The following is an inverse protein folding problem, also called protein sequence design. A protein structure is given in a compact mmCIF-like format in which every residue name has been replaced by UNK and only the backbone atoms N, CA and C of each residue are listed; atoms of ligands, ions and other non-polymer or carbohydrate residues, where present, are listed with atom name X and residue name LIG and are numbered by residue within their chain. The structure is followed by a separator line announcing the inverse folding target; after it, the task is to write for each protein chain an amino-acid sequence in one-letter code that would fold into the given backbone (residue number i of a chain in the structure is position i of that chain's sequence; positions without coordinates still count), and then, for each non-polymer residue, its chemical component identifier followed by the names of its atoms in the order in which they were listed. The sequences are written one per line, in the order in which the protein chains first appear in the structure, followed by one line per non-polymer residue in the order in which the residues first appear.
data_IF_415683284388
#
_entry.id   IF_415683284388
#
_cell.length_a   1.000
_cell.length_b   1.000
_cell.length_c   1.000
_cell.angle_alpha   90.00
_cell.angle_beta   90.00
_cell.angle_gamma   90.00
#
_symmetry.space_group_name_H-M   'P 1'
#
loop_
_entity.id
_entity.type
_entity.pdbx_description
1 polymer ?
#
# COMPACT_ATOMS: atom_id res chain seq x y z
N UNK A 1 42.90 106.26 -4.30
CA UNK A 1 43.71 105.72 -5.07
C UNK A 1 42.60 103.87 -5.48
N UNK A 2 42.20 103.09 -6.38
CA UNK A 2 40.82 102.74 -6.55
C UNK A 2 41.29 101.47 -6.41
N UNK A 3 40.27 100.79 -5.55
CA UNK A 3 40.01 99.39 -5.37
C UNK A 3 38.95 98.90 -5.63
N UNK A 4 38.64 98.92 -7.29
CA UNK A 4 37.38 98.23 -7.59
C UNK A 4 38.11 98.04 -9.10
N UNK A 5 38.56 96.29 -8.99
CA UNK A 5 38.18 95.89 -10.98
C UNK A 5 38.79 94.31 -10.54
N UNK A 6 38.25 93.38 -10.01
CA UNK A 6 38.33 92.20 -9.94
C UNK A 6 37.29 91.34 -9.88
N UNK A 7 35.92 91.60 -9.46
CA UNK A 7 34.48 90.79 -9.83
C UNK A 7 34.37 90.49 -11.19
N UNK A 8 34.65 91.28 -12.13
CA UNK A 8 33.89 91.43 -13.75
C UNK A 8 34.71 90.15 -14.31
N UNK A 9 35.96 89.82 -14.31
CA UNK A 9 36.85 88.91 -14.86
C UNK A 9 36.60 87.15 -14.02
N UNK A 10 36.56 86.80 -12.88
CA UNK A 10 36.22 86.04 -12.17
C UNK A 10 34.55 85.36 -12.63
N UNK A 11 33.78 86.38 -12.84
CA UNK A 11 32.33 85.89 -13.07
C UNK A 11 31.92 85.78 -14.70
N UNK A 12 32.99 85.70 -15.74
CA UNK A 12 33.23 85.79 -16.96
C UNK A 12 34.21 84.50 -17.30
N UNK A 13 35.22 83.99 -16.13
CA UNK A 13 35.75 83.02 -16.51
C UNK A 13 34.61 81.78 -16.45
N UNK A 14 33.56 81.65 -14.85
CA UNK A 14 33.27 80.84 -14.68
C UNK A 14 32.04 80.79 -15.81
N UNK A 15 31.25 81.65 -16.07
CA UNK A 15 30.70 81.58 -16.97
C UNK A 15 30.57 81.00 -18.10
N UNK A 16 32.34 81.53 -18.95
CA UNK A 16 32.67 80.44 -19.81
C UNK A 16 32.80 79.09 -19.55
N UNK A 17 33.42 78.76 -18.56
CA UNK A 17 33.61 77.22 -17.56
C UNK A 17 32.33 76.71 -17.74
N UNK A 18 31.63 77.44 -17.27
CA UNK A 18 29.99 76.47 -17.28
C UNK A 18 29.13 76.12 -18.86
N UNK A 19 29.22 77.36 -19.73
CA UNK A 19 29.09 76.95 -20.96
C UNK A 19 30.05 75.69 -21.96
N UNK A 20 31.00 75.84 -21.41
CA UNK A 20 31.92 74.51 -22.29
C UNK A 20 31.16 72.91 -21.85
N UNK A 21 31.03 73.29 -20.04
CA UNK A 21 30.56 71.81 -19.92
C UNK A 21 29.39 71.48 -19.85
N UNK A 22 28.61 72.10 -19.92
CA UNK A 22 26.96 72.39 -21.02
C UNK A 22 26.98 71.25 -22.04
N UNK A 23 27.68 72.37 -22.85
CA UNK A 23 28.08 72.03 -24.58
C UNK A 23 28.61 70.51 -24.65
N UNK A 24 29.48 70.42 -23.96
CA UNK A 24 30.15 68.74 -23.73
C UNK A 24 29.30 68.06 -23.58
N UNK A 25 29.16 67.88 -22.37
CA UNK A 25 27.57 67.10 -21.75
C UNK A 25 26.18 66.99 -23.48
N UNK A 26 26.19 67.68 -23.74
CA UNK A 26 25.02 68.01 -24.70
C UNK A 26 25.58 66.72 -26.14
N UNK A 27 26.59 67.84 -26.22
CA UNK A 27 27.80 66.47 -27.64
C UNK A 27 27.56 65.19 -26.78
N UNK A 28 27.87 64.64 -25.69
CA UNK A 28 28.25 63.51 -24.99
C UNK A 28 26.99 62.81 -25.19
N UNK A 29 25.75 63.53 -24.86
CA UNK A 29 24.23 62.77 -24.45
C UNK A 29 24.16 62.45 -25.89
N UNK A 30 23.54 63.86 -27.00
CA UNK A 30 23.70 63.41 -28.29
C UNK A 30 24.65 62.32 -28.57
N UNK A 31 25.66 62.32 -28.55
CA UNK A 31 26.52 60.44 -29.05
C UNK A 31 25.66 59.19 -28.49
N UNK A 32 25.36 59.48 -27.31
CA UNK A 32 25.12 58.56 -26.69
C UNK A 32 23.61 57.89 -26.98
N UNK A 33 23.04 59.05 -27.11
CA UNK A 33 21.35 58.73 -27.75
C UNK A 33 21.22 58.30 -29.39
N UNK A 34 21.93 58.54 -29.94
CA UNK A 34 22.54 58.67 -31.61
C UNK A 34 23.17 56.84 -31.62
N UNK A 35 24.15 56.31 -30.83
CA UNK A 35 24.13 55.65 -30.41
C UNK A 35 23.37 54.28 -30.16
N UNK A 36 22.64 54.59 -29.37
CA UNK A 36 21.60 53.95 -28.80
C UNK A 36 20.30 53.57 -29.43
N UNK A 37 20.08 54.77 -30.39
CA UNK A 37 19.16 54.70 -31.26
C UNK A 37 18.98 53.45 -32.10
N UNK A 38 19.92 52.77 -32.08
CA UNK A 38 19.98 51.23 -32.60
C UNK A 38 19.71 50.34 -32.16
N UNK A 39 19.35 50.32 -30.84
CA UNK A 39 18.34 49.30 -30.27
C UNK A 39 16.80 49.90 -29.96
N UNK A 40 15.89 48.71 -30.53
CA UNK A 40 14.67 49.36 -30.72
C UNK A 40 13.91 50.13 -29.78
N UNK A 41 14.95 50.17 -28.37
CA UNK A 41 14.00 50.96 -27.30
C UNK A 41 13.61 52.36 -27.61
N UNK A 42 12.56 52.58 -26.70
CA UNK A 42 11.99 53.55 -27.40
C UNK A 42 12.60 54.82 -26.08
N UNK A 43 13.80 55.43 -27.10
CA UNK A 43 14.47 56.91 -26.48
C UNK A 43 13.98 57.96 -26.49
N UNK A 44 12.33 58.50 -27.25
CA UNK A 44 11.74 59.27 -26.98
C UNK A 44 11.51 60.78 -26.00
N UNK A 45 11.48 60.12 -24.43
CA UNK A 45 11.68 60.84 -23.40
C UNK A 45 12.95 61.10 -23.11
N UNK A 46 14.36 60.63 -23.42
CA UNK A 46 15.28 60.84 -23.15
C UNK A 46 15.77 62.12 -24.33
N UNK A 47 15.14 62.30 -25.73
CA UNK A 47 15.54 62.89 -27.07
C UNK A 47 14.68 64.25 -26.60
N UNK A 48 13.52 64.03 -25.51
CA UNK A 48 12.67 65.50 -25.06
C UNK A 48 13.93 65.89 -23.99
N UNK A 49 14.37 64.86 -23.18
CA UNK A 49 15.12 65.96 -22.05
C UNK A 49 16.24 66.23 -23.20
N UNK A 50 16.46 65.65 -24.08
CA UNK A 50 18.13 66.73 -25.17
C UNK A 50 17.34 67.62 -25.48
N UNK A 51 16.17 67.92 -26.07
CA UNK A 51 15.96 68.90 -26.24
C UNK A 51 15.50 70.21 -25.64
N UNK A 52 14.95 69.85 -24.75
CA UNK A 52 15.27 70.56 -22.96
C UNK A 52 16.63 71.53 -22.93
N UNK A 53 17.47 70.34 -22.43
CA UNK A 53 19.07 70.87 -22.56
C UNK A 53 19.31 71.92 -23.26
N UNK A 54 19.21 71.88 -24.99
CA UNK A 54 19.27 72.45 -25.90
C UNK A 54 18.92 73.60 -25.47
N UNK A 55 17.61 73.99 -25.64
CA UNK A 55 17.00 75.05 -25.32
C UNK A 55 17.25 75.89 -24.01
N UNK A 56 17.49 75.15 -23.12
CA UNK A 56 18.36 76.16 -22.21
C UNK A 56 19.56 76.54 -22.54
N UNK A 57 20.47 75.82 -23.08
CA UNK A 57 21.58 76.17 -23.56
C UNK A 57 21.51 77.57 -23.98
N UNK A 58 20.86 77.59 -25.19
CA UNK A 58 20.49 78.89 -26.30
C UNK A 58 19.63 79.99 -25.11
N UNK A 59 18.91 79.65 -24.19
CA UNK A 59 18.68 80.56 -23.22
C UNK A 59 19.61 81.11 -22.32
N UNK A 60 20.99 80.93 -22.64
CA UNK A 60 22.09 80.94 -21.48
C UNK A 60 21.82 80.49 -20.18
N UNK A 61 21.18 79.63 -20.08
CA UNK A 61 21.06 79.14 -18.56
C UNK A 61 21.77 77.86 -18.11
N UNK A 62 23.02 77.77 -18.31
CA UNK A 62 23.80 76.51 -18.34
C UNK A 62 23.61 75.96 -17.54
N UNK A 63 23.96 76.25 -16.34
CA UNK A 63 23.57 75.29 -14.89
C UNK A 63 22.71 74.38 -15.24
N UNK A 64 20.92 74.95 -15.69
CA UNK A 64 20.26 73.83 -16.28
C UNK A 64 19.97 73.35 -17.17
N UNK A 65 20.84 73.68 -18.19
CA UNK A 65 21.11 72.80 -19.53
C UNK A 65 21.93 71.40 -19.19
N UNK A 66 23.04 71.65 -18.62
CA UNK A 66 24.30 70.78 -17.99
C UNK A 66 23.07 69.75 -17.19
N UNK A 67 22.45 70.29 -16.18
CA UNK A 67 21.47 69.12 -15.48
C UNK A 67 20.49 68.48 -16.41
N UNK A 68 20.34 69.18 -17.36
CA UNK A 68 19.07 68.48 -18.18
C UNK A 68 19.71 67.47 -19.08
N UNK A 69 20.78 67.68 -19.38
CA UNK A 69 21.94 66.91 -20.38
C UNK A 69 22.20 65.66 -20.09
N UNK A 70 22.71 65.73 -18.60
CA UNK A 70 22.57 64.46 -17.61
C UNK A 70 22.18 63.49 -17.28
N UNK A 71 20.55 64.38 -17.04
CA UNK A 71 19.31 63.81 -17.17
C UNK A 71 19.04 62.90 -18.35
N UNK A 72 19.01 63.45 -19.44
CA UNK A 72 18.42 62.95 -20.79
C UNK A 72 19.77 61.41 -20.44
N UNK A 73 20.96 61.33 -20.62
CA UNK A 73 22.23 60.64 -20.17
C UNK A 73 21.56 59.34 -19.73
N UNK A 74 21.25 59.79 -18.45
CA UNK A 74 20.86 59.12 -17.51
C UNK A 74 19.20 58.27 -18.06
N UNK A 75 18.65 58.99 -18.42
CA UNK A 75 17.10 58.19 -19.13
C UNK A 75 17.44 57.05 -20.22
N UNK A 76 18.28 57.46 -21.30
CA UNK A 76 18.87 57.38 -21.85
C UNK A 76 19.29 55.87 -21.48
N UNK A 77 20.81 55.56 -20.77
CA UNK A 77 21.30 54.06 -20.34
C UNK A 77 20.19 53.40 -19.47
N UNK A 78 19.52 53.60 -18.61
CA UNK A 78 18.09 53.28 -18.20
C UNK A 78 17.18 52.46 -18.88
N UNK A 79 17.05 53.09 -19.79
CA UNK A 79 16.05 52.64 -20.95
C UNK A 79 16.24 51.57 -22.02
N UNK A 80 17.46 51.61 -22.26
CA UNK A 80 18.24 50.85 -23.29
C UNK A 80 18.45 49.33 -21.55
N UNK A 81 18.85 49.89 -20.62
CA UNK A 81 19.19 48.63 -20.11
C UNK A 81 18.02 47.69 -19.52
N UNK A 82 16.85 48.56 -19.65
CA UNK A 82 15.41 48.12 -19.19
C UNK A 82 14.99 47.42 -20.23
N UNK A 83 15.14 48.16 -21.26
CA UNK A 83 14.99 47.51 -22.60
C UNK A 83 15.16 45.79 -23.56
N UNK A 84 16.62 45.61 -22.83
CA UNK A 84 17.31 44.96 -22.95
C UNK A 84 16.86 43.84 -22.05
N UNK A 85 16.79 44.18 -20.65
CA UNK A 85 16.05 43.23 -19.85
C UNK A 85 14.54 42.54 -20.21
N UNK A 86 13.65 43.35 -20.69
CA UNK A 86 12.62 42.93 -20.91
C UNK A 86 12.68 41.96 -22.15
N UNK A 87 13.46 42.60 -23.31
CA UNK A 87 13.99 41.70 -24.55
C UNK A 87 14.32 40.16 -24.31
N UNK A 88 14.81 39.95 -23.36
CA UNK A 88 15.38 39.15 -22.57
C UNK A 88 14.56 38.03 -22.20
N UNK A 89 13.75 38.70 -20.94
CA UNK A 89 12.68 38.23 -20.57
C UNK A 89 11.38 37.50 -21.71
N UNK A 90 10.65 38.00 -22.90
CA UNK A 90 10.03 37.66 -23.72
C UNK A 90 11.03 36.53 -24.55
N UNK A 91 12.47 36.54 -24.87
CA UNK A 91 12.72 35.64 -25.63
C UNK A 91 12.50 34.49 -24.25
N UNK A 92 13.56 34.32 -23.15
CA UNK A 92 13.17 33.20 -22.45
C UNK A 92 12.26 32.91 -22.04
N UNK A 93 10.24 33.80 -22.22
CA UNK A 93 8.90 32.86 -22.12
C UNK A 93 9.47 32.24 -24.02
N UNK A 94 9.02 32.87 -25.26
CA UNK A 94 9.53 32.51 -26.49
C UNK A 94 9.70 30.65 -26.26
N UNK A 95 11.34 30.74 -25.85
CA UNK A 95 11.68 29.84 -25.68
C UNK A 95 10.92 28.26 -25.21
N UNK A 96 10.74 28.82 -23.37
CA UNK A 96 9.59 28.23 -23.09
C UNK A 96 8.40 27.49 -23.77
N UNK A 97 7.78 28.15 -24.19
CA UNK A 97 6.67 28.61 -25.03
C UNK A 97 6.62 27.26 -25.87
N UNK A 98 7.96 27.26 -26.63
CA UNK A 98 8.08 26.17 -27.98
C UNK A 98 8.44 25.26 -27.38
N UNK A 99 8.97 24.92 -26.35
CA UNK A 99 9.17 23.75 -25.39
C UNK A 99 7.80 23.08 -24.44
N UNK A 100 7.50 23.93 -24.05
CA UNK A 100 5.85 23.35 -24.07
C UNK A 100 5.30 22.76 -25.02
N UNK A 101 5.01 23.44 -26.34
CA UNK A 101 4.49 23.22 -27.58
C UNK A 101 4.71 21.73 -28.00
N UNK A 102 6.30 21.42 -28.10
CA UNK A 102 6.94 20.37 -28.44
C UNK A 102 6.65 19.14 -27.65
N UNK A 103 6.35 19.24 -26.57
CA UNK A 103 5.50 18.36 -25.38
C UNK A 103 3.79 18.34 -25.24
N UNK A 104 3.43 19.33 -26.53
CA UNK A 104 1.95 19.01 -26.35
C UNK A 104 0.97 19.61 -25.88
N UNK A 105 1.51 20.56 -24.50
CA UNK A 105 1.19 21.01 -23.88
C UNK A 105 0.44 22.09 -24.39
N UNK A 106 -0.98 23.01 -23.26
CA UNK A 106 -1.57 24.76 -23.88
C UNK A 106 -0.69 25.25 -23.80
N UNK A 107 -0.53 26.41 -24.34
CA UNK A 107 0.36 27.63 -24.24
C UNK A 107 -0.22 29.13 -24.59
N UNK A 108 -1.43 29.05 -24.36
CA UNK A 108 -2.28 30.33 -25.49
C UNK A 108 -2.53 31.35 -24.13
N UNK A 109 -2.14 30.77 -23.01
CA UNK A 109 -2.04 31.69 -21.79
C UNK A 109 -0.89 32.25 -21.42
N UNK A 110 0.02 31.57 -21.84
CA UNK A 110 1.82 32.03 -21.67
C UNK A 110 1.75 33.17 -22.94
N UNK A 111 1.25 32.81 -24.26
CA UNK A 111 1.38 33.41 -25.46
C UNK A 111 0.58 35.44 -25.08
N UNK A 112 -0.94 34.78 -24.65
CA UNK A 112 -1.07 36.24 -24.01
C UNK A 112 -0.62 37.39 -22.78
N UNK A 113 0.13 36.55 -22.21
CA UNK A 113 0.85 37.00 -20.98
C UNK A 113 2.09 38.03 -22.13
N UNK A 114 2.94 37.47 -22.68
CA UNK A 114 3.53 38.55 -23.62
C UNK A 114 2.81 40.18 -24.56
N UNK A 115 1.71 39.74 -25.24
CA UNK A 115 0.84 40.61 -25.81
C UNK A 115 0.48 41.88 -24.28
N UNK A 116 0.21 41.19 -23.14
CA UNK A 116 0.02 41.83 -22.13
C UNK A 116 1.45 43.06 -21.68
N UNK A 117 2.47 41.97 -21.89
CA UNK A 117 3.61 42.64 -21.35
C UNK A 117 3.73 44.41 -21.84
N UNK A 118 3.71 43.72 -23.86
CA UNK A 118 4.09 45.10 -24.55
C UNK A 118 2.68 46.01 -24.06
N UNK A 119 1.95 45.74 -24.07
CA UNK A 119 0.92 46.64 -23.88
C UNK A 119 1.39 47.55 -22.26
N UNK A 120 1.35 46.59 -21.52
CA UNK A 120 2.03 47.24 -20.25
C UNK A 120 3.19 48.23 -20.69
N UNK A 121 4.24 47.97 -21.65
CA UNK A 121 5.21 49.02 -21.95
C UNK A 121 4.82 49.87 -22.67
N UNK A 122 3.91 49.60 -23.75
CA UNK A 122 3.11 50.61 -24.30
C UNK A 122 2.07 51.76 -23.34
N UNK A 123 1.39 51.35 -22.36
CA UNK A 123 0.81 52.18 -21.41
C UNK A 123 2.00 53.53 -20.71
N UNK A 124 3.36 53.20 -20.54
CA UNK A 124 4.10 54.05 -19.94
C UNK A 124 4.20 54.05 -18.05
N UNK A 125 4.81 54.97 -17.78
CA UNK A 125 4.74 55.50 -16.48
C UNK A 125 4.97 56.54 -16.20
N UNK A 126 4.87 57.86 -15.10
CA UNK A 126 5.53 58.94 -15.14
C UNK A 126 6.84 58.65 -14.03
N UNK A 127 7.38 58.91 -14.14
CA UNK A 127 8.93 58.14 -13.45
C UNK A 127 9.79 59.78 -13.50
N UNK A 128 10.50 60.47 -12.76
CA UNK A 128 11.12 61.52 -12.47
C UNK A 128 10.56 63.30 -13.40
N UNK A 129 9.12 63.18 -13.62
CA UNK A 129 8.85 64.32 -13.96
C UNK A 129 8.73 64.17 -15.95
N UNK A 130 9.22 62.62 -16.32
CA UNK A 130 9.03 62.66 -17.71
C UNK A 130 8.16 61.48 -18.09
N UNK A 131 7.35 60.99 -18.70
CA UNK A 131 6.57 60.41 -19.28
C UNK A 131 7.68 58.66 -19.97
N UNK A 132 7.80 57.52 -19.39
CA UNK A 132 8.50 56.81 -19.90
C UNK A 132 8.14 55.38 -20.11
N UNK A 133 8.55 54.26 -21.02
CA UNK A 133 7.99 53.35 -21.19
C UNK A 133 8.10 52.52 -19.62
N UNK A 134 7.05 51.26 -19.47
CA UNK A 134 7.48 50.75 -18.46
C UNK A 134 7.81 49.24 -19.37
N UNK A 135 8.95 49.25 -18.73
CA UNK A 135 9.73 47.84 -19.43
C UNK A 135 10.11 47.37 -18.01
N UNK A 136 9.78 47.66 -16.84
CA UNK A 136 10.18 46.88 -15.62
C UNK A 136 9.38 46.15 -14.76
N UNK A 137 7.52 46.54 -14.98
CA UNK A 137 6.78 45.80 -14.64
C UNK A 137 6.00 45.30 -15.80
N UNK A 138 6.17 45.16 -17.29
CA UNK A 138 6.65 44.29 -18.18
C UNK A 138 7.42 43.11 -18.34
N UNK A 139 8.24 43.49 -17.64
CA UNK A 139 9.52 42.34 -17.49
C UNK A 139 9.29 41.61 -16.23
N UNK A 140 9.04 42.13 -14.70
CA UNK A 140 8.23 41.13 -14.07
C UNK A 140 7.16 40.10 -14.39
N UNK A 141 6.03 41.27 -14.97
CA UNK A 141 5.37 39.96 -16.23
C UNK A 141 5.82 39.30 -16.67
N UNK A 142 6.16 38.86 -17.55
CA UNK A 142 6.69 38.16 -18.43
C UNK A 142 7.54 37.16 -17.88
N UNK A 143 8.41 37.37 -16.59
CA UNK A 143 9.36 36.71 -15.97
C UNK A 143 8.72 35.83 -15.09
N UNK A 144 7.43 36.20 -14.49
CA UNK A 144 7.08 35.28 -13.54
C UNK A 144 5.94 34.32 -14.68
N UNK A 145 5.48 34.48 -15.58
CA UNK A 145 4.88 33.14 -16.80
C UNK A 145 5.69 32.71 -16.94
N UNK A 146 7.18 33.03 -17.49
CA UNK A 146 8.64 32.03 -17.84
C UNK A 146 8.30 30.80 -16.95
N UNK A 147 8.99 31.42 -15.91
CA UNK A 147 8.87 30.81 -13.76
C UNK A 147 7.47 29.69 -14.03
N UNK A 148 6.52 29.90 -14.23
CA UNK A 148 5.45 29.15 -14.61
C UNK A 148 5.37 28.38 -15.56
N UNK A 149 5.72 28.92 -16.28
CA UNK A 149 6.06 27.96 -17.65
C UNK A 149 7.13 27.09 -17.40
N UNK A 150 8.18 26.95 -16.89
CA UNK A 150 9.44 26.06 -16.51
C UNK A 150 8.51 25.16 -15.53
N UNK A 151 8.21 25.71 -14.54
CA UNK A 151 7.51 24.46 -13.51
C UNK A 151 6.36 23.53 -14.32
N UNK A 152 5.24 23.93 -15.30
CA UNK A 152 4.50 23.35 -16.15
C UNK A 152 5.46 22.29 -16.83
N UNK A 153 6.49 22.64 -17.60
CA UNK A 153 7.40 21.74 -18.60
C UNK A 153 8.05 20.84 -17.12
N UNK A 154 8.79 21.15 -16.31
CA UNK A 154 9.44 20.35 -15.42
C UNK A 154 8.33 19.17 -14.64
N UNK A 155 6.97 19.58 -14.41
CA UNK A 155 6.19 18.55 -13.66
C UNK A 155 5.89 17.45 -15.03
N UNK A 156 5.89 18.38 -15.80
CA UNK A 156 4.99 17.16 -17.57
C UNK A 156 6.63 16.46 -18.38
N UNK A 157 7.50 16.79 -17.85
CA UNK A 157 8.73 16.17 -17.57
C UNK A 157 8.46 14.38 -16.74
N UNK A 158 8.24 14.78 -15.04
CA UNK A 158 8.30 14.49 -14.49
C UNK A 158 6.97 13.89 -14.63
N UNK A 159 5.72 13.65 -15.00
CA UNK A 159 4.86 12.81 -15.25
C UNK A 159 4.95 11.86 -16.18
N UNK A 160 5.69 12.43 -17.64
CA UNK A 160 6.53 11.43 -18.37
C UNK A 160 7.02 10.31 -18.31
N UNK A 161 7.67 10.82 -17.15
CA UNK A 161 8.73 9.89 -16.95
C UNK A 161 8.36 8.76 -15.67
N UNK A 162 6.51 9.33 -15.21
CA UNK A 162 6.21 8.07 -14.40
C UNK A 162 5.84 7.35 -15.44
N UNK A 163 4.84 7.91 -16.10
CA UNK A 163 4.01 6.93 -17.54
C UNK A 163 5.26 6.02 -18.07
N UNK A 164 6.01 6.36 -18.26
CA UNK A 164 7.71 5.37 -18.61
C UNK A 164 8.19 4.46 -17.81
N UNK A 165 7.90 4.69 -16.76
CA UNK A 165 8.33 3.81 -15.55
C UNK A 165 6.85 2.84 -15.06
N UNK A 166 5.71 2.97 -15.18
CA UNK A 166 4.37 2.23 -15.31
C UNK A 166 4.30 1.68 -16.74
N UNK A 167 4.61 1.98 -17.66
CA UNK A 167 4.65 1.07 -19.04
C UNK A 167 6.15 -0.20 -18.96
N UNK A 168 7.34 0.10 -18.12
CA UNK A 168 8.19 -0.44 -18.01
C UNK A 168 7.90 -1.72 -17.00
N UNK A 169 7.33 -1.14 -15.72
CA UNK A 169 6.59 -2.04 -15.30
C UNK A 169 5.28 -3.26 -15.34
N UNK A 170 4.40 -2.88 -16.40
CA UNK A 170 3.63 -3.28 -17.31
C UNK A 170 4.43 -4.58 -18.15
N UNK A 171 5.37 -3.97 -18.87
CA UNK A 171 5.89 -5.11 -19.98
C UNK A 171 7.20 -5.98 -18.84
N UNK A 172 7.50 -5.85 -17.64
CA UNK A 172 8.45 -6.32 -16.86
C UNK A 172 7.42 -7.95 -15.86
N UNK A 173 5.81 -7.08 -15.83
CA UNK A 173 5.01 -7.94 -15.85
C UNK A 173 4.61 -9.42 -16.92
N UNK A 174 4.82 -8.80 -17.82
CA UNK A 174 4.08 -9.67 -19.46
C UNK A 174 5.58 -10.38 -19.69
N UNK A 175 6.49 -9.90 -19.16
CA UNK A 175 7.86 -11.20 -19.23
C UNK A 175 8.13 -11.91 -18.33
N UNK A 176 7.43 -12.14 -17.22
CA UNK A 176 7.50 -13.20 -16.19
C UNK A 176 7.57 -14.12 -16.59
N UNK A 177 8.77 -15.31 -16.66
CA UNK A 177 9.10 -16.38 -16.53
C UNK A 177 8.05 -17.34 -16.09
N UNK A 178 7.25 -18.41 -16.85
CA UNK A 178 6.52 -19.36 -16.23
C UNK A 178 5.38 -19.53 -16.58
N UNK A 179 4.77 -18.52 -17.27
CA UNK A 179 3.34 -18.76 -18.00
C UNK A 179 3.47 -20.16 -18.88
N UNK A 180 2.73 -21.24 -19.45
CA UNK A 180 2.38 -22.55 -20.20
C UNK A 180 2.14 -21.54 -21.53
N UNK A 181 1.63 -20.37 -21.71
CA UNK A 181 0.69 -19.83 -23.10
C UNK A 181 1.35 -17.92 -22.51
N UNK A 182 2.40 -17.13 -23.24
CA UNK A 182 2.38 -16.05 -22.81
C UNK A 182 1.88 -14.98 -23.30
N UNK A 183 1.26 -15.36 -24.53
CA UNK A 183 0.63 -14.50 -24.91
C UNK A 183 -0.95 -14.53 -24.29
N UNK A 184 -1.42 -15.29 -24.03
CA UNK A 184 -2.58 -15.49 -23.45
C UNK A 184 -2.72 -15.22 -22.01
N UNK A 185 -1.27 -14.51 -21.14
CA UNK A 185 -0.88 -14.46 -20.29
C UNK A 185 -0.90 -12.73 -20.44
N UNK A 186 -0.10 -12.14 -21.62
CA UNK A 186 0.16 -10.76 -21.51
C UNK A 186 -1.53 -9.91 -22.00
N UNK A 187 -1.97 -11.00 -22.51
CA UNK A 187 -3.34 -10.37 -23.23
C UNK A 187 -4.50 -10.44 -22.28
N UNK A 188 -4.48 -11.03 -20.77
CA UNK A 188 -5.03 -11.08 -19.61
C UNK A 188 -5.12 -9.77 -18.85
N UNK A 189 -3.62 -9.88 -18.63
CA UNK A 189 -2.76 -8.75 -17.57
C UNK A 189 -3.09 -7.90 -18.29
N UNK A 190 -2.94 -7.28 -19.35
CA UNK A 190 -2.77 -6.29 -20.02
C UNK A 190 -4.09 -5.48 -20.35
N UNK A 191 -5.68 -6.09 -20.15
CA UNK A 191 -6.75 -5.49 -20.52
C UNK A 191 -7.39 -4.85 -19.08
N UNK A 192 -6.94 -4.86 -17.80
CA UNK A 192 -7.15 -3.99 -17.20
C UNK A 192 -6.04 -2.63 -17.30
N UNK A 193 -4.68 -2.56 -17.87
CA UNK A 193 -3.66 -1.61 -17.18
C UNK A 193 -3.15 -0.75 -18.60
N UNK A 194 -3.68 -1.27 -19.97
CA UNK A 194 -3.95 -0.68 -20.68
C UNK A 194 -5.06 0.78 -20.80
N UNK A 195 -6.10 0.26 -20.33
CA UNK A 195 -7.34 1.53 -20.18
C UNK A 195 -6.61 2.77 -18.90
N UNK A 196 -5.79 2.01 -17.66
CA UNK A 196 -5.17 3.39 -17.20
C UNK A 196 -3.84 3.59 -17.67
N UNK A 197 -3.33 3.64 -18.35
CA UNK A 197 -2.17 3.66 -19.27
C UNK A 197 -2.62 4.84 -20.37
N UNK A 198 -3.63 4.24 -21.03
CA UNK A 198 -4.21 5.53 -21.97
C UNK A 198 -5.13 6.89 -21.60
N UNK A 199 -5.29 6.50 -19.91
CA UNK A 199 -5.58 7.45 -19.43
C UNK A 199 -4.94 8.16 -19.03
N UNK A 200 -3.29 7.92 -18.05
CA UNK A 200 -2.36 8.90 -18.08
C UNK A 200 -1.80 9.55 -18.97
N UNK A 201 -1.83 8.83 -20.22
CA UNK A 201 -1.69 9.63 -21.36
C UNK A 201 -2.48 10.53 -21.65
N UNK A 202 -3.61 10.19 -21.99
CA UNK A 202 -4.64 11.27 -22.17
C UNK A 202 -4.79 12.67 -21.44
N UNK A 203 -4.27 12.52 -20.17
CA UNK A 203 -4.68 13.39 -19.05
C UNK A 203 -3.44 14.48 -19.20
N UNK A 204 -2.22 13.65 -19.85
CA UNK A 204 -0.83 14.80 -19.95
C UNK A 204 -1.16 15.36 -21.15
N UNK A 205 -1.49 14.68 -22.29
CA UNK A 205 -2.07 15.18 -22.92
C UNK A 205 -2.99 16.77 -23.65
N UNK A 206 -3.77 16.65 -22.37
CA UNK A 206 -4.81 17.85 -21.87
C UNK A 206 -4.28 18.83 -21.20
N UNK A 207 -2.99 18.68 -20.31
CA UNK A 207 -2.16 19.40 -19.77
C UNK A 207 -2.43 19.42 -18.27
N UNK A 208 -3.55 18.12 -17.92
CA UNK A 208 -3.81 17.85 -16.53
C UNK A 208 -2.65 16.49 -15.81
N UNK A 209 -0.98 17.96 -15.48
CA UNK A 209 0.18 16.81 -15.78
C UNK A 209 0.11 16.18 -14.32
N UNK A 210 -0.99 16.53 -13.20
CA UNK A 210 -0.75 16.32 -11.50
C UNK A 210 -2.07 15.12 -11.67
N UNK A 211 -2.58 14.78 -12.65
CA UNK A 211 -3.50 13.73 -12.49
C UNK A 211 -2.84 12.55 -13.45
N UNK A 212 -2.62 13.12 -14.63
CA UNK A 212 -1.25 11.64 -15.33
C UNK A 212 -0.32 11.06 -14.35
N UNK A 213 0.49 12.15 -13.45
CA UNK A 213 1.58 11.33 -12.82
C UNK A 213 1.20 10.69 -11.28
N UNK A 214 -0.24 10.94 -10.98
CA UNK A 214 -0.80 9.96 -9.95
C UNK A 214 -1.51 8.76 -10.21
N UNK A 215 -2.02 8.79 -11.72
CA UNK A 215 -2.93 7.44 -12.34
C UNK A 215 -1.24 6.53 -12.69
N UNK A 216 -0.13 7.77 -13.27
CA UNK A 216 0.69 6.53 -13.54
C UNK A 216 1.26 5.58 -12.49
N UNK A 217 0.99 6.16 -11.11
CA UNK A 217 2.26 5.96 -9.95
C UNK A 217 1.07 5.09 -9.55
N UNK A 218 -0.10 5.32 -9.75
CA UNK A 218 -1.15 3.49 -9.22
C UNK A 218 -0.96 2.96 -10.12
N UNK A 219 -0.54 2.99 -11.32
CA UNK A 219 -0.55 2.08 -12.49
C UNK A 219 1.13 0.88 -12.46
N UNK A 220 1.67 1.87 -12.10
CA UNK A 220 3.28 1.38 -11.45
C UNK A 220 3.79 -0.11 -10.65
N UNK A 221 2.44 0.88 -9.38
CA UNK A 221 2.44 0.17 -7.96
C UNK A 221 1.73 -0.87 -8.38
N UNK A 222 0.78 -0.91 -8.84
CA UNK A 222 -0.44 -1.95 -9.62
C UNK A 222 0.28 -2.96 -10.12
N UNK A 223 0.94 -3.00 -11.24
CA UNK A 223 1.81 -3.95 -11.97
C UNK A 223 2.96 -4.61 -11.61
N UNK A 224 3.76 -3.76 -10.03
CA UNK A 224 4.58 -4.56 -9.52
C UNK A 224 3.86 -5.54 -8.27
N UNK A 225 2.74 -4.83 -7.85
CA UNK A 225 2.22 -6.17 -7.03
C UNK A 225 1.97 -7.30 -7.41
N UNK A 226 1.15 -6.85 -9.17
CA UNK A 226 0.22 -8.20 -9.61
C UNK A 226 1.63 -8.91 -10.10
N UNK A 227 2.81 -8.60 -9.95
CA UNK A 227 3.98 -9.31 -10.61
C UNK A 227 4.81 -9.89 -9.38
N UNK A 228 4.91 -9.81 -8.08
CA UNK A 228 5.28 -10.12 -6.41
C UNK A 228 3.72 -11.18 -6.59
N UNK A 229 2.51 -11.14 -6.45
CA UNK A 229 1.47 -12.12 -6.54
C UNK A 229 1.62 -12.92 -7.45
N UNK A 230 1.91 -12.75 -8.90
CA UNK A 230 2.15 -13.97 -9.28
C UNK A 230 3.18 -14.92 -9.13
N UNK A 231 4.55 -14.30 -8.96
CA UNK A 231 5.51 -15.36 -8.07
C UNK A 231 5.13 -15.84 -7.01
N UNK A 232 4.80 -15.10 -6.06
CA UNK A 232 4.47 -16.03 -4.68
C UNK A 232 3.31 -17.05 -5.00
N UNK A 233 2.70 -16.84 -6.19
CA UNK A 233 1.41 -17.73 -6.43
C UNK A 233 1.78 -18.76 -6.73
N UNK A 234 2.52 -19.02 -7.92
CA UNK A 234 2.88 -19.92 -9.02
C UNK A 234 4.23 -20.91 -7.65
N UNK A 235 5.10 -20.04 -6.77
CA UNK A 235 5.76 -20.63 -5.44
C UNK A 235 4.77 -20.84 -4.35
N UNK A 236 4.02 -21.09 -4.18
CA UNK A 236 2.48 -21.43 -3.39
C UNK A 236 2.51 -22.81 -3.85
N UNK A 237 1.80 -22.85 -5.51
CA UNK A 237 1.52 -23.57 -6.38
C UNK A 237 2.37 -24.87 -6.36
N UNK A 238 3.26 -24.55 -6.58
CA UNK A 238 4.25 -25.74 -6.33
C UNK A 238 5.03 -26.32 -5.09
N UNK A 239 4.66 -25.57 -4.22
CA UNK A 239 5.05 -26.25 -2.99
C UNK A 239 4.11 -26.97 -2.21
N UNK A 240 2.24 -26.06 -3.26
CA UNK A 240 1.20 -27.29 -2.34
C UNK A 240 1.55 -28.52 -3.16
N UNK A 241 1.81 -28.66 -4.61
CA UNK A 241 1.62 -29.56 -5.18
C UNK A 241 2.83 -30.84 -4.16
N UNK A 242 3.62 -29.87 -3.87
CA UNK A 242 5.09 -31.60 -3.25
C UNK A 242 4.27 -31.97 -1.86
N UNK A 243 3.56 -30.70 -1.22
CA UNK A 243 3.00 -31.47 -0.26
C UNK A 243 1.91 -31.99 -0.54
N UNK A 244 0.84 -32.03 -1.90
CA UNK A 244 -0.27 -33.46 -2.13
C UNK A 244 0.50 -34.55 -2.37
N UNK A 245 1.85 -34.33 -3.23
CA UNK A 245 2.33 -35.42 -3.17
C UNK A 245 3.18 -36.31 -1.71
N UNK A 246 3.46 -35.56 -1.19
CA UNK A 246 3.64 -36.15 0.96
C UNK A 246 2.48 -36.73 0.75
N UNK A 247 1.27 -36.25 0.59
CA UNK A 247 -0.20 -36.40 1.57
C UNK A 247 -0.35 -37.68 0.43
N UNK A 248 -0.17 -37.81 -0.22
CA UNK A 248 -0.75 -39.08 -1.50
C UNK A 248 0.58 -40.40 -0.89
N UNK A 249 1.54 -40.15 -0.76
CA UNK A 249 3.09 -40.82 -0.33
C UNK A 249 2.00 -42.03 1.29
N UNK A 250 1.60 -40.81 2.23
CA UNK A 250 0.95 -41.29 3.59
C UNK A 250 -0.20 -42.05 3.25
N UNK A 251 -1.19 -41.99 1.85
CA UNK A 251 -1.93 -42.85 1.51
C UNK A 251 -3.33 -41.96 1.13
N UNK A 252 -3.10 -40.85 1.48
CA UNK A 252 -4.31 -39.40 1.63
C UNK A 252 -4.96 -39.68 0.58
N UNK A 253 -6.35 -39.46 0.35
CA UNK A 253 -7.20 -39.03 -1.29
C UNK A 253 -6.86 -37.63 -1.30
N UNK A 254 -5.97 -37.36 -2.01
CA UNK A 254 -5.96 -35.96 -2.35
C UNK A 254 -6.35 -35.07 -3.83
N UNK A 255 -6.92 -36.14 -4.89
CA UNK A 255 -7.11 -35.96 -6.15
C UNK A 255 -8.38 -34.81 -6.44
N UNK A 256 -9.05 -34.66 -5.48
CA UNK A 256 -9.78 -33.07 -5.56
C UNK A 256 -8.91 -31.67 -5.56
N UNK A 257 -8.26 -31.73 -4.81
CA UNK A 257 -7.45 -30.60 -4.52
C UNK A 257 -6.75 -30.21 -5.88
N UNK A 258 -6.18 -31.42 -6.35
CA UNK A 258 -4.83 -31.69 -7.42
C UNK A 258 -6.00 -30.85 -8.31
N UNK A 259 -6.99 -31.63 -8.50
CA UNK A 259 -8.03 -30.93 -9.88
C UNK A 259 -7.93 -29.59 -10.10
N UNK A 260 -8.26 -28.84 -8.66
CA UNK A 260 -8.94 -27.90 -8.74
C UNK A 260 -6.79 -26.69 -8.33
N UNK A 261 -6.41 -27.44 -7.50
CA UNK A 261 -5.23 -26.94 -8.53
C UNK A 261 -4.41 -26.61 -9.93
N UNK A 262 -4.64 -28.10 -10.53
CA UNK A 262 -4.52 -27.30 -12.27
C UNK A 262 -5.50 -25.97 -12.82
N UNK A 263 -6.59 -26.29 -12.25
CA UNK A 263 -7.25 -24.79 -12.49
C UNK A 263 -6.87 -23.84 -12.17
N UNK A 264 -6.73 -23.66 -10.98
CA UNK A 264 -5.74 -22.79 -10.08
C UNK A 264 -4.83 -22.11 -11.42
N UNK A 265 -3.89 -22.72 -11.64
CA UNK A 265 -2.65 -22.82 -12.04
C UNK A 265 -2.79 -22.26 -13.88
N UNK A 266 -4.05 -22.83 -14.35
CA UNK A 266 -4.69 -22.28 -15.72
C UNK A 266 -5.20 -21.30 -16.05
N UNK A 267 -5.73 -20.71 -14.37
CA UNK A 267 -6.11 -19.31 -14.65
C UNK A 267 -4.76 -18.18 -14.52
N UNK A 268 -4.25 -18.69 -13.72
CA UNK A 268 -2.72 -17.63 -13.54
C UNK A 268 -2.09 -17.36 -14.61
N UNK A 269 -1.66 -19.15 -15.85
CA UNK A 269 -1.41 -18.90 -17.06
C UNK A 269 -2.18 -17.70 -17.83
N UNK A 270 -3.72 -17.71 -17.88
CA UNK A 270 -4.07 -16.68 -18.37
C UNK A 270 -4.07 -15.11 -18.27
N UNK A 271 -3.14 -14.74 -17.19
CA UNK A 271 -2.96 -13.59 -16.74
C UNK A 271 -4.20 -13.27 -15.39
N UNK A 272 -5.23 -14.24 -15.12
CA UNK A 272 -5.90 -14.11 -13.92
C UNK A 272 -5.68 -13.92 -12.76
N UNK A 273 -4.26 -12.86 -11.95
CA UNK A 273 -3.50 -13.35 -11.07
C UNK A 273 -4.38 -13.22 -9.75
N UNK A 274 -5.08 -12.10 -9.68
CA UNK A 274 -6.04 -12.09 -8.53
C UNK A 274 -6.75 -13.02 -8.04
N UNK A 275 -7.82 -13.82 -9.16
CA UNK A 275 -8.52 -14.86 -8.80
C UNK A 275 -7.64 -16.35 -8.32
N UNK A 276 -6.62 -15.94 -9.42
CA UNK A 276 -5.91 -16.99 -9.53
C UNK A 276 -5.14 -17.79 -7.62
N UNK A 277 -4.48 -16.52 -7.61
CA UNK A 277 -3.47 -16.44 -6.26
C UNK A 277 -4.31 -16.63 -5.19
N UNK A 278 -5.66 -16.09 -4.95
CA UNK A 278 -6.47 -16.74 -4.08
C UNK A 278 -7.20 -18.10 -4.11
N UNK A 279 -7.28 -18.43 -5.01
CA UNK A 279 -7.57 -19.95 -5.21
C UNK A 279 -6.56 -20.97 -4.65
N UNK A 280 -5.03 -20.55 -5.18
CA UNK A 280 -4.00 -21.44 -4.68
C UNK A 280 -4.20 -20.78 -3.04
N UNK A 281 -4.19 -19.96 -2.74
CA UNK A 281 -3.64 -19.86 -1.28
C UNK A 281 -4.60 -20.81 -0.84
N UNK A 282 -6.25 -20.73 -0.68
CA UNK A 282 -7.03 -21.04 -0.24
C UNK A 282 -6.84 -22.93 -0.18
N UNK A 283 -6.76 -23.39 -1.41
CA UNK A 283 -6.33 -24.92 -1.86
C UNK A 283 -4.82 -24.99 -1.24
N UNK A 284 -3.44 -24.45 -1.10
CA UNK A 284 -3.12 -24.44 0.01
C UNK A 284 -3.24 -24.85 1.96
N UNK A 285 -4.22 -23.88 2.27
CA UNK A 285 -4.82 -24.14 3.24
C UNK A 285 -5.05 -25.48 3.55
N UNK A 286 -6.10 -25.46 2.75
CA UNK A 286 -6.86 -26.79 2.70
C UNK A 286 -6.26 -27.88 2.59
N UNK A 287 -5.08 -28.91 1.87
CA UNK A 287 -4.14 -29.21 1.97
C UNK A 287 -3.47 -29.42 3.35
N UNK A 288 -3.18 -28.45 4.07
CA UNK A 288 -2.35 -28.43 5.29
C UNK A 288 -3.67 -28.93 6.72
N UNK A 289 -4.63 -28.21 6.42
CA UNK A 289 -5.79 -28.55 7.21
C UNK A 289 -6.46 -30.45 6.93
N UNK A 290 -6.18 -30.48 6.05
CA UNK A 290 -6.76 -32.20 5.13
C UNK A 290 -5.03 -32.77 6.00
N UNK A 291 -3.71 -32.17 6.00
CA UNK A 291 -2.40 -33.18 6.62
C UNK A 291 -3.20 -33.30 8.05
N UNK A 292 -3.17 -32.18 9.17
CA UNK A 292 -3.29 -31.91 10.27
C UNK A 292 -4.60 -33.04 10.69
N UNK A 293 -5.71 -32.95 9.86
CA UNK A 293 -6.85 -33.75 10.37
C UNK A 293 -6.52 -35.27 9.92
N UNK A 294 -5.59 -35.71 9.11
CA UNK A 294 -5.06 -36.86 8.65
C UNK A 294 -4.34 -36.79 10.21
N UNK A 295 -3.36 -36.56 10.31
CA UNK A 295 -2.36 -36.83 11.84
C UNK A 295 -2.62 -36.97 13.12
N UNK A 296 -3.67 -36.10 12.91
CA UNK A 296 -4.70 -36.18 14.42
C UNK A 296 -5.49 -37.21 14.41
N UNK A 297 -6.17 -37.78 13.33
CA UNK A 297 -7.17 -38.99 13.29
C UNK A 297 -5.88 -40.88 13.69
N UNK A 298 -4.95 -40.35 12.76
CA UNK A 298 -4.03 -41.52 12.84
C UNK A 298 -3.37 -41.69 14.85
N UNK A 299 -2.82 -40.22 14.84
CA UNK A 299 -2.60 -40.37 16.76
C UNK A 299 -3.50 -40.57 17.38
N UNK A 300 -4.51 -40.14 17.59
CA UNK A 300 -5.72 -40.42 18.37
C UNK A 300 -6.13 -41.82 18.17
N UNK A 301 -6.18 -42.07 17.28
CA UNK A 301 -6.45 -43.86 16.84
C UNK A 301 -5.44 -44.89 17.91
N UNK A 302 -4.19 -44.46 17.41
CA UNK A 302 -3.01 -45.26 18.37
C UNK A 302 -2.95 -45.20 19.51
N UNK A 303 -3.13 -43.21 20.15
CA UNK A 303 -3.65 -43.63 21.76
C UNK A 303 -4.45 -44.30 22.39
N UNK A 304 -5.99 -43.81 21.47
CA UNK A 304 -7.31 -45.00 21.55
C UNK A 304 -7.04 -46.39 22.08
N UNK A 305 -6.21 -47.08 20.85
CA UNK A 305 -5.76 -48.70 20.81
C UNK A 305 -4.98 -48.82 21.59
N UNK A 306 -3.83 -47.74 22.35
CA UNK A 306 -2.70 -47.93 23.52
C UNK A 306 -3.78 -48.17 24.70
N UNK A 307 -4.64 -47.23 25.03
CA UNK A 307 -5.84 -47.16 26.21
C UNK A 307 -6.69 -48.22 26.38
N UNK A 308 -6.69 -48.77 25.07
CA UNK A 308 -8.04 -50.36 25.10
C UNK A 308 -7.30 -51.26 25.41
N UNK A 309 -5.94 -51.53 24.70
CA UNK A 309 -5.05 -52.55 25.21
C UNK A 309 -4.75 -52.46 26.78
N UNK A 310 -4.40 -51.17 27.31
CA UNK A 310 -4.03 -51.32 28.91
C UNK A 310 -5.41 -51.59 29.88
N UNK A 311 -6.44 -51.20 29.27
CA UNK A 311 -7.82 -51.52 29.83
C UNK A 311 -8.27 -52.70 29.92
N UNK A 312 -7.70 -53.61 28.45
CA UNK A 312 -8.06 -54.89 28.57
C UNK A 312 -7.31 -55.48 29.02
N UNK A 313 -6.02 -55.67 29.36
CA UNK A 313 -4.88 -56.05 30.08
C UNK A 313 -5.86 -56.13 31.56
N UNK A 314 -6.70 -55.29 32.22
CA UNK A 314 -7.11 -54.70 33.57
C UNK A 314 -8.62 -55.79 33.70
N UNK A 315 -8.99 -56.15 32.33
CA UNK A 315 -10.16 -56.90 32.23
C UNK A 315 -11.18 -55.90 31.78
N UNK A 316 -11.21 -55.30 30.93
CA UNK A 316 -12.47 -54.11 30.27
C UNK A 316 -12.86 -54.70 29.26
N UNK A 317 -13.46 -55.44 28.53
CA UNK A 317 -14.14 -55.70 27.28
C UNK A 317 -15.45 -54.95 26.98
N UNK A 318 -15.39 -54.08 26.03
CA UNK A 318 -16.78 -53.47 25.45
C UNK A 318 -16.64 -53.28 24.20
N UNK A 319 -17.44 -54.10 24.00
CA UNK A 319 -17.96 -54.22 22.75
C UNK A 319 -18.78 -52.92 21.97
N UNK A 320 -18.87 -52.16 22.11
CA UNK A 320 -19.67 -50.58 22.02
C UNK A 320 -18.40 -50.23 21.21
N UNK A 321 -17.04 -49.90 22.54
CA UNK A 321 -16.05 -49.44 22.19
C UNK A 321 -15.01 -50.26 20.79
N UNK A 322 -15.24 -51.44 20.85
CA UNK A 322 -14.68 -52.38 19.93
C UNK A 322 -14.91 -51.54 18.18
N UNK A 323 -16.71 -51.80 18.39
CA UNK A 323 -17.08 -51.62 17.05
C UNK A 323 -16.79 -50.10 16.98
N UNK A 324 -16.96 -49.61 18.14
CA UNK A 324 -16.38 -47.67 17.36
C UNK A 324 -15.31 -47.45 16.96
N UNK A 325 -13.73 -48.23 17.73
CA UNK A 325 -12.40 -48.03 16.78
C UNK A 325 -12.27 -48.96 15.54
N UNK A 326 -13.25 -49.86 15.03
CA UNK A 326 -13.22 -50.59 14.24
C UNK A 326 -13.59 -49.52 13.16
N UNK A 327 -14.30 -49.17 12.99
CA UNK A 327 -15.57 -47.91 12.79
C UNK A 327 -14.29 -46.61 12.36
N UNK A 328 -13.82 -46.55 13.08
CA UNK A 328 -12.49 -45.67 13.30
C UNK A 328 -11.83 -45.66 12.20
N UNK A 329 -10.86 -46.74 12.16
CA UNK A 329 -9.90 -47.58 11.55
C UNK A 329 -10.55 -47.54 9.62
N UNK A 330 -11.50 -48.31 9.74
CA UNK A 330 -12.70 -48.41 8.57
C UNK A 330 -12.64 -46.44 8.07
N UNK A 331 -12.75 -45.87 8.36
CA UNK A 331 -12.66 -44.27 8.03
C UNK A 331 -11.49 -43.58 7.56
N UNK A 332 -10.66 -44.03 8.31
CA UNK A 332 -9.04 -43.88 7.89
C UNK A 332 -9.04 -44.41 6.68
N UNK A 333 -9.32 -45.75 6.47
CA UNK A 333 -9.16 -46.40 5.48
C UNK A 333 -9.83 -45.42 4.12
N UNK A 334 -10.92 -45.36 4.61
CA UNK A 334 -11.84 -44.51 3.69
C UNK A 334 -11.64 -43.08 3.06
N UNK A 335 -10.40 -42.59 4.00
CA UNK A 335 -10.54 -41.29 3.49
C UNK A 335 -11.20 -40.16 4.46
N UNK A 336 -11.98 -40.65 5.49
CA UNK A 336 -12.91 -40.17 6.19
C UNK A 336 -12.81 -39.57 7.57
N UNK A 337 -11.54 -38.70 7.83
CA UNK A 337 -11.14 -38.81 8.99
C UNK A 337 -12.12 -37.93 9.81
N UNK A 338 -12.77 -37.06 9.49
CA UNK A 338 -13.59 -36.10 10.26
C UNK A 338 -14.77 -36.97 11.14
N UNK A 339 -15.19 -38.41 10.06
CA UNK A 339 -15.83 -39.21 10.69
C UNK A 339 -15.47 -40.54 11.72
N UNK A 340 -13.72 -40.64 11.38
CA UNK A 340 -12.88 -41.35 12.21
C UNK A 340 -12.61 -40.35 13.55
N UNK A 341 -12.82 -39.12 13.71
CA UNK A 341 -13.00 -38.69 15.06
C UNK A 341 -13.80 -38.83 16.04
N UNK A 342 -15.10 -38.45 14.95
CA UNK A 342 -16.18 -38.97 15.36
C UNK A 342 -16.42 -39.90 16.77
N UNK A 343 -16.27 -41.36 15.44
CA UNK A 343 -16.13 -42.62 16.56
C UNK A 343 -15.26 -42.44 17.43
N UNK A 344 -14.21 -42.08 17.14
CA UNK A 344 -13.08 -42.07 18.29
C UNK A 344 -13.77 -41.46 19.27
N UNK A 345 -14.40 -40.61 19.53
CA UNK A 345 -14.90 -39.31 20.70
C UNK A 345 -15.76 -40.73 20.92
N UNK A 346 -17.22 -41.24 20.41
CA UNK A 346 -17.85 -42.44 20.29
C UNK A 346 -17.17 -43.22 21.54
N UNK A 347 -16.00 -44.05 21.14
CA UNK A 347 -15.31 -45.20 21.74
C UNK A 347 -14.70 -44.40 23.44
N UNK A 348 -14.42 -43.56 22.93
CA UNK A 348 -13.88 -42.90 24.11
C UNK A 348 -15.18 -42.20 25.50
N UNK A 349 -16.35 -42.16 25.21
CA UNK A 349 -17.39 -41.63 25.59
C UNK A 349 -17.72 -43.16 26.44
N UNK A 350 -17.78 -44.30 25.30
CA UNK A 350 -18.13 -45.36 25.69
C UNK A 350 -17.11 -46.30 27.04
N UNK A 351 -15.85 -45.62 26.90
CA UNK A 351 -15.00 -45.73 28.08
C UNK A 351 -14.60 -45.12 29.48
N UNK A 352 -15.50 -44.09 29.44
CA UNK A 352 -15.49 -43.25 30.25
C UNK A 352 -16.66 -43.41 31.34
N UNK A 353 -17.94 -43.56 30.49
CA UNK A 353 -19.27 -44.30 31.18
C UNK A 353 -18.82 -45.59 31.44
N UNK A 354 -18.60 -46.54 31.44
CA UNK A 354 -18.10 -47.74 31.88
C UNK A 354 -16.96 -48.12 33.27
N UNK A 355 -16.00 -46.87 32.48
CA UNK A 355 -15.06 -46.92 33.88
C UNK A 355 -15.53 -45.96 35.09
N UNK A 356 -16.83 -45.17 34.99
CA UNK A 356 -17.42 -44.58 35.97
C UNK A 356 -18.05 -45.88 36.65
N UNK A 357 -18.59 -46.71 35.88
CA UNK A 357 -19.76 -47.95 36.15
C UNK A 357 -18.34 -48.49 37.26
N UNK A 358 -17.09 -49.11 36.87
CA UNK A 358 -16.68 -49.75 37.22
C UNK A 358 -16.36 -49.22 39.02
N UNK A 359 -15.88 -47.89 38.74
CA UNK A 359 -15.50 -47.30 40.15
C UNK A 359 -16.68 -47.19 40.58
N UNK A 360 -17.51 -46.73 40.49
CA UNK A 360 -19.02 -46.98 41.37
C UNK A 360 -19.48 -48.04 41.82
N UNK A 361 -19.13 -49.07 41.23
CA UNK A 361 -19.63 -50.64 42.02
C UNK A 361 -18.06 -51.07 42.56
N UNK A 362 -16.86 -50.62 42.52
CA UNK A 362 -15.83 -51.02 43.42
C UNK A 362 -15.92 -50.16 44.28
N UNK A 363 -16.60 -48.97 44.68
CA UNK A 363 -16.72 -48.61 45.84
C UNK A 363 -17.96 -49.01 46.22
N UNK A 364 -19.31 -49.36 45.77
CA UNK A 364 -20.26 -49.69 46.62
C UNK A 364 -19.94 -51.35 47.29
N UNK A 365 -18.73 -52.26 46.27
CA UNK A 365 -18.41 -53.30 47.16
C UNK A 365 -17.88 -53.24 47.83
N UNK A 366 -16.96 -52.20 48.31
CA UNK A 366 -16.31 -51.80 49.42
C UNK A 366 -17.34 -51.09 50.77
N UNK A 367 -18.12 -50.37 50.43
CA UNK A 367 -18.98 -49.87 51.40
C UNK A 367 -20.34 -50.50 51.90
N UNK A 368 -20.39 -52.00 51.08
CA UNK A 368 -21.01 -53.39 52.00
C UNK A 368 -20.17 -54.36 52.76
N UNK A 369 -18.95 -54.13 52.10
CA UNK A 369 -18.28 -55.17 52.67
C UNK A 369 -17.75 -54.65 53.92
N UNK A 370 -18.10 -52.99 54.38
CA UNK A 370 -17.29 -52.56 55.38
C UNK A 370 -18.49 -52.78 56.52
N UNK A 371 -19.88 -52.73 55.63
CA UNK A 371 -21.04 -52.93 56.99
C UNK A 371 -21.31 -54.58 57.05
N UNK A 372 -20.82 -55.14 56.06
CA UNK A 372 -20.94 -56.59 56.77
C UNK A 372 -19.63 -57.08 57.32
N UNK A 373 -18.78 -56.44 57.39
CA UNK A 373 -17.70 -56.35 59.02
C UNK A 373 -18.29 -55.82 60.36
N UNK A 374 -18.80 -54.81 60.04
CA UNK A 374 -19.70 -54.24 61.26
C UNK A 374 -20.38 -55.20 62.11
N UNK A 375 -21.25 -55.95 60.79
CA UNK A 375 -22.65 -56.81 61.22
C UNK A 375 -21.60 -58.03 61.51
N UNK A 376 -20.40 -58.09 61.14
CA UNK A 376 -20.10 -60.24 61.44
C UNK A 376 -20.03 -60.24 63.24
N UNK A 377 -20.10 -59.33 64.07
CA UNK A 377 -20.16 -59.91 65.74
C UNK A 377 -21.44 -60.16 65.76
N UNK A 378 -22.72 -60.49 65.21
CA UNK A 378 -23.67 -59.62 65.74
C UNK A 378 -24.47 -61.18 65.35
N UNK A 379 -23.82 -62.57 64.91
CA UNK A 379 -24.26 -63.57 65.03
C UNK A 379 -25.68 -64.02 63.96
N UNK A 380 -25.77 -63.14 63.01
CA UNK A 380 -26.99 -62.84 62.00
C UNK A 380 -26.86 -64.45 60.99
N UNK A 381 -28.03 -65.38 61.22
CA UNK A 381 -27.67 -66.44 59.66
C UNK A 381 -27.63 -66.01 58.27
N UNK A 382 -28.34 -64.86 58.58
CA UNK A 382 -28.24 -64.18 56.81
C UNK A 382 -27.25 -63.46 56.43
N UNK A 383 -26.04 -63.45 57.29
CA UNK A 383 -24.93 -62.63 57.25
C UNK A 383 -23.76 -63.98 56.24
N UNK A 384 -24.26 -64.98 56.26
CA UNK A 384 -23.52 -66.15 55.38
C UNK A 384 -23.96 -65.68 54.44
N UNK A 385 -25.10 -65.75 53.67
CA UNK A 385 -25.97 -65.47 52.42
C UNK A 385 -25.23 -64.04 51.50
N UNK A 386 -25.20 -63.28 52.66
CA UNK A 386 -24.92 -61.93 52.08
C UNK A 386 -23.37 -62.11 51.91
N UNK A 387 -22.64 -62.64 52.66
CA UNK A 387 -21.32 -63.06 52.57
C UNK A 387 -20.40 -63.29 51.20
N UNK A 388 -21.55 -64.49 50.95
CA UNK A 388 -21.93 -65.66 49.71
C UNK A 388 -22.11 -65.01 48.95
N UNK A 389 -22.89 -63.98 48.59
CA UNK A 389 -23.29 -63.16 47.57
C UNK A 389 -22.35 -62.13 47.17
N UNK A 390 -21.91 -61.35 48.37
CA UNK A 390 -20.70 -60.34 48.02
C UNK A 390 -19.31 -61.19 47.38
N UNK A 391 -18.79 -61.98 48.03
CA UNK A 391 -18.01 -62.85 47.11
C UNK A 391 -18.45 -63.50 45.51
N UNK A 392 -19.49 -63.50 45.33
CA UNK A 392 -20.19 -63.86 43.99
C UNK A 392 -19.61 -62.55 43.22
N UNK A 393 -20.63 -61.02 43.70
CA UNK A 393 -20.40 -60.13 43.44
C UNK A 393 -19.30 -59.54 42.72
N UNK A 394 -17.97 -59.73 44.02
CA UNK A 394 -16.56 -59.70 43.90
C UNK A 394 -15.72 -60.67 43.22
N UNK A 395 -16.29 -61.64 42.64
CA UNK A 395 -15.69 -62.66 41.83
C UNK A 395 -15.59 -62.17 40.29
N UNK A 396 -17.42 -61.66 40.19
CA UNK A 396 -18.13 -61.07 38.52
C UNK A 396 -17.65 -60.21 38.76
N UNK A 397 -17.04 -58.69 39.41
CA UNK A 397 -16.16 -58.08 40.00
C UNK A 397 -15.39 -58.06 38.88
N UNK A 398 -14.31 -59.26 39.12
CA UNK A 398 -13.09 -59.42 38.62
C UNK A 398 -13.05 -59.89 37.61
N UNK A 399 -13.82 -60.72 37.07
CA UNK A 399 -14.23 -61.74 36.00
C UNK A 399 -14.95 -60.39 34.94
N UNK A 400 -15.22 -59.25 35.02
CA UNK A 400 -15.45 -57.98 34.62
C UNK A 400 -17.06 -58.05 33.89
N UNK A 401 -17.87 -59.14 34.40
CA UNK A 401 -19.10 -59.14 34.45
C UNK A 401 -19.43 -58.28 35.42
N UNK A 402 -19.85 -56.60 34.99
CA UNK A 402 -20.07 -55.87 36.12
C UNK A 402 -22.38 -55.94 36.21
N UNK A 403 -22.44 -56.03 35.24
CA UNK A 403 -23.90 -56.34 35.35
C UNK A 403 -24.01 -57.17 36.38
N UNK A 404 -23.44 -58.64 36.37
CA UNK A 404 -23.85 -59.77 37.08
C UNK A 404 -23.82 -59.09 38.67
N UNK A 405 -22.24 -58.52 38.65
CA UNK A 405 -22.16 -57.88 39.92
C UNK A 405 -23.10 -57.26 40.65
N UNK A 406 -23.10 -56.35 39.60
CA UNK A 406 -24.64 -54.90 40.33
C UNK A 406 -25.54 -55.35 40.83
N UNK A 407 -26.34 -56.93 39.81
CA UNK A 407 -27.07 -57.29 40.64
C UNK A 407 -27.03 -58.20 42.02
N UNK A 408 -25.72 -58.88 41.97
CA UNK A 408 -25.80 -59.39 43.82
C UNK A 408 -25.29 -58.87 44.30
N UNK A 409 -24.86 -57.76 43.97
CA UNK A 409 -24.62 -56.27 45.03
C UNK A 409 -26.07 -55.91 45.84
N UNK A 410 -26.75 -55.79 44.99
CA UNK A 410 -28.15 -54.81 44.92
C UNK A 410 -28.72 -55.80 45.64
N UNK A 411 -28.89 -57.24 45.07
CA UNK A 411 -29.38 -58.63 46.41
C UNK A 411 -29.30 -58.42 47.67
N UNK A 412 -27.51 -58.19 47.60
CA UNK A 412 -27.09 -58.18 49.18
C UNK A 412 -27.58 -57.18 49.77
N UNK A 413 -27.46 -55.76 48.89
CA UNK A 413 -27.92 -54.54 49.68
C UNK A 413 -29.18 -54.73 50.42
N UNK A 414 -29.90 -55.45 49.31
CA UNK A 414 -31.41 -54.89 49.80
C UNK A 414 -31.57 -56.01 50.86
N UNK A 415 -30.76 -57.29 51.40
CA UNK A 415 -31.24 -57.98 52.43
C UNK A 415 -30.60 -57.47 53.65
N UNK A 416 -29.60 -56.49 53.16
CA UNK A 416 -29.17 -55.66 54.40
C UNK A 416 -29.99 -54.77 55.26
N UNK A 417 -30.07 -53.96 53.75
CA UNK A 417 -31.55 -52.65 53.88
C UNK A 417 -33.12 -53.56 54.84
N UNK A 418 -33.65 -54.53 54.28
CA UNK A 418 -34.71 -54.91 54.63
C UNK A 418 -34.79 -54.87 56.30
N UNK A 419 -33.86 -55.88 56.68
CA UNK A 419 -34.10 -55.96 58.34
C UNK A 419 -32.96 -55.32 58.99
N UNK A 420 -32.00 -53.94 58.61
CA UNK A 420 -31.92 -52.85 59.27
C UNK A 420 -33.16 -52.33 59.99
N UNK A 421 -34.43 -52.47 58.85
CA UNK A 421 -35.98 -51.83 59.83
C UNK A 421 -36.46 -52.83 60.81
N UNK A 422 -36.23 -54.16 60.34
CA UNK A 422 -36.48 -54.84 61.43
C UNK A 422 -36.16 -55.57 62.65
N UNK A 423 -34.69 -55.07 62.80
CA UNK A 423 -34.35 -54.58 64.15
C UNK A 423 -34.05 -53.88 64.98
N UNK A 424 -35.09 -52.66 64.94
CA UNK A 424 -35.37 -51.27 65.54
C UNK A 424 -36.68 -51.37 66.10
N UNK A 425 -37.28 -52.55 66.51
CA UNK A 425 -38.90 -53.13 66.90
C UNK A 425 -38.41 -53.86 67.79
N UNK A 426 -37.82 -53.88 69.08
CA UNK A 426 -38.45 -54.66 69.96
C UNK A 426 -37.42 -53.83 71.74
#
# INVERSE_FOLDING_TARGET
METVTSKGTARGILKSFRARHAEEAIEHSEGLVSVLRLTQADLKPAEDALRIAKELFAAHHFSKALNAARKAEAIAITLDERYSGFQKAVKALQDTIERLQKVGLPTEDLQAVIGQGEEKVASGIWENGSFIPNYLEGRVLVERADQEGRERLSKAESASNQIFLAELAMEALVEVQGPADPKAFGEGVALGLEQALEQATRELALGNVDAAARTAKDLEERAMQLRRDYVDATRTATATEARLADLRAEGIATDRIESQLEIAKDVLAKGLIDPGASMVRRLSKEAEDLGQTYRKAVTGLADAEVLYAQLQKEGFHSYQADASIRDARRSIREGNYARAMEHMEKAHAAFVRRRNVRESLAKAIEETRTRVAVLKDSGLPFLQDVQELLRRAEREFRDGNYSGSSEDLRIATLLLGQQGRNGGTS
#
